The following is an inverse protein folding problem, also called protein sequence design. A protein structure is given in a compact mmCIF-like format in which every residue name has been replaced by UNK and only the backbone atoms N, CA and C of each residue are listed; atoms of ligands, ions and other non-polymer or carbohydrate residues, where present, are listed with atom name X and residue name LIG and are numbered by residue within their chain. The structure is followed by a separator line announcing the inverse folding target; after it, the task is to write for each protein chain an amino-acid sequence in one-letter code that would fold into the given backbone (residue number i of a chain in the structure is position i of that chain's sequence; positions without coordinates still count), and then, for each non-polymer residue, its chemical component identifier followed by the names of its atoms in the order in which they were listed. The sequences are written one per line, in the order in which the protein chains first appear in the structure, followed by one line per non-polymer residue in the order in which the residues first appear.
data_IF_796052131483
#
_entry.id   IF_796052131483
#
_cell.length_a   1.000
_cell.length_b   1.000
_cell.length_c   1.000
_cell.angle_alpha   90.00
_cell.angle_beta   90.00
_cell.angle_gamma   90.00
#
_symmetry.space_group_name_H-M   'P 1'
#
loop_
_entity.id
_entity.type
_entity.pdbx_description
1 polymer ?
#
# COMPACT_ATOMS: atom_id res chain seq x y z
N UNK A 1 -2.63 -28.75 -22.34
CA UNK A 1 -2.47 -27.19 -21.99
C UNK A 1 -2.68 -26.80 -21.12
N UNK A 2 -1.69 -26.56 -19.94
CA UNK A 2 -2.08 -26.07 -18.57
C UNK A 2 -3.03 -25.17 -18.43
N UNK A 3 -4.04 -24.62 -18.23
CA UNK A 3 -5.04 -23.47 -18.05
C UNK A 3 -4.17 -22.88 -16.51
N UNK A 4 -3.24 -21.92 -16.71
CA UNK A 4 -2.70 -21.14 -15.86
C UNK A 4 -3.53 -20.12 -15.80
N UNK A 5 -4.62 -20.77 -14.27
CA UNK A 5 -5.38 -20.33 -13.40
C UNK A 5 -4.83 -18.57 -13.12
N UNK A 6 -5.66 -17.49 -13.60
CA UNK A 6 -4.48 -16.62 -13.50
C UNK A 6 -4.77 -15.87 -11.60
N UNK A 7 -3.53 -15.60 -11.60
CA UNK A 7 -3.69 -16.21 -9.79
C UNK A 7 -3.23 -14.45 -9.49
N UNK A 8 -4.56 -14.01 -8.50
CA UNK A 8 -4.76 -13.05 -7.90
C UNK A 8 -4.05 -12.91 -7.10
N UNK A 9 -2.86 -11.70 -6.64
CA UNK A 9 -2.08 -11.71 -5.97
C UNK A 9 -1.85 -10.52 -4.77
N UNK A 10 -3.09 -11.00 -3.96
CA UNK A 10 -3.62 -9.69 -2.49
C UNK A 10 -2.62 -9.68 -1.49
N UNK A 11 -1.89 -9.12 -1.00
CA UNK A 11 -0.38 -8.84 -0.16
C UNK A 11 -1.84 -9.60 0.96
N UNK A 12 -0.56 -10.42 2.13
CA UNK A 12 -0.68 -10.60 3.16
C UNK A 12 -1.00 -9.22 4.11
N UNK A 13 -1.84 -9.22 5.21
CA UNK A 13 -2.31 -8.40 6.27
C UNK A 13 -1.56 -9.38 7.05
N UNK A 14 0.01 -8.82 7.91
CA UNK A 14 0.44 -9.66 8.78
C UNK A 14 0.36 -8.12 9.76
N UNK A 15 0.78 -8.65 11.07
CA UNK A 15 0.96 -8.30 12.17
C UNK A 15 1.98 -7.27 11.97
N UNK A 16 1.98 -5.57 12.10
CA UNK A 16 0.97 -4.90 13.30
C UNK A 16 -0.57 -4.40 12.46
N UNK A 17 -1.19 -4.20 13.17
CA UNK A 17 -2.47 -4.04 13.01
C UNK A 17 -2.60 -2.36 13.13
N UNK A 18 -2.31 -1.64 12.43
CA UNK A 18 -1.85 -0.08 13.11
C UNK A 18 -2.90 0.75 11.87
N UNK A 19 -3.83 1.80 12.25
CA UNK A 19 -4.32 2.43 10.78
C UNK A 19 -3.65 2.67 9.91
N UNK A 20 -2.13 2.92 9.71
CA UNK A 20 -1.72 2.85 8.26
C UNK A 20 -1.27 1.50 7.61
N UNK A 21 -0.80 0.72 8.72
CA UNK A 21 -0.42 -0.45 7.34
C UNK A 21 -2.00 -1.15 7.53
N UNK A 22 -3.15 -1.12 7.90
CA UNK A 22 -4.45 -1.82 7.17
C UNK A 22 -5.03 -0.98 6.17
N UNK A 23 -4.83 0.65 5.88
CA UNK A 23 -5.11 1.00 5.10
C UNK A 23 -4.30 0.94 4.08
N UNK A 24 -2.71 1.11 4.20
CA UNK A 24 -1.71 0.27 3.19
C UNK A 24 -2.58 -0.76 2.44
N UNK A 25 -2.77 -1.18 3.29
CA UNK A 25 -3.10 -3.13 3.03
C UNK A 25 -4.47 -3.38 2.20
N UNK A 26 -5.48 -2.21 2.20
CA UNK A 26 -6.43 -2.29 1.59
C UNK A 26 -6.26 -1.75 0.55
N UNK A 27 -5.88 -0.42 0.25
CA UNK A 27 -5.53 0.35 -0.92
C UNK A 27 -4.48 -1.00 -1.91
N UNK A 28 -3.64 -1.61 -1.57
CA UNK A 28 -3.03 -2.49 -2.55
C UNK A 28 -3.59 -3.89 -2.35
N UNK A 29 -5.29 -3.77 -1.89
CA UNK A 29 -6.09 -5.08 -2.14
C UNK A 29 -6.76 -4.58 -3.57
N UNK A 30 -7.05 -3.40 -3.46
CA UNK A 30 -8.02 -2.41 -4.35
C UNK A 30 -6.76 -2.74 -6.04
N UNK A 31 -5.92 -2.05 -5.78
CA UNK A 31 -5.00 -2.11 -6.49
C UNK A 31 -5.09 -3.87 -7.44
N UNK A 32 -4.80 -4.48 -6.64
CA UNK A 32 -4.40 -5.90 -6.83
C UNK A 32 -6.19 -6.40 -7.60
N UNK A 33 -6.71 -5.98 -7.39
CA UNK A 33 -8.25 -6.41 -8.11
C UNK A 33 -8.66 -5.32 -9.27
N UNK A 34 -7.60 -4.15 -9.70
CA UNK A 34 -7.52 -3.21 -10.51
C UNK A 34 -6.92 -4.16 -11.83
N UNK A 35 -5.52 -4.04 -11.14
CA UNK A 35 -4.67 -5.04 -12.33
C UNK A 35 -5.29 -6.30 -12.97
N UNK A 36 -6.10 -7.37 -11.99
CA UNK A 36 -6.72 -8.11 -12.60
C UNK A 36 -7.66 -7.67 -13.72
N UNK A 37 -8.32 -7.11 -13.09
CA UNK A 37 -9.68 -6.82 -14.17
C UNK A 37 -9.25 -5.76 -15.36
N UNK A 38 -7.61 -5.19 -15.49
CA UNK A 38 -7.14 -4.94 -16.47
C UNK A 38 -6.52 -6.00 -17.75
N UNK A 39 -6.45 -6.76 -17.02
CA UNK A 39 -5.18 -8.00 -17.67
C UNK A 39 -6.54 -9.25 -18.29
N UNK A 40 -7.61 -8.95 -17.54
CA UNK A 40 -9.01 -10.16 -17.70
C UNK A 40 -10.32 -9.49 -17.97
N UNK A 41 -10.63 -8.21 -18.84
CA UNK A 41 -11.34 -7.51 -19.34
C UNK A 41 -12.54 -8.07 -19.37
N UNK A 42 -12.77 -9.89 -19.80
CA UNK A 42 -13.42 -10.62 -19.95
C UNK A 42 -14.24 -11.58 -18.41
N UNK A 43 -13.42 -10.86 -17.64
CA UNK A 43 -13.71 -11.74 -16.45
C UNK A 43 -13.60 -10.42 -14.97
N UNK A 44 -15.35 -10.43 -14.76
CA UNK A 44 -15.25 -9.45 -13.61
C UNK A 44 -15.29 -9.93 -12.16
N UNK A 45 -14.68 -10.01 -11.33
CA UNK A 45 -14.60 -10.01 -10.12
C UNK A 45 -15.29 -9.46 -9.51
N UNK A 46 -17.06 -10.83 -9.41
CA UNK A 46 -17.10 -10.72 -7.69
C UNK A 46 -17.41 -9.84 -6.89
N UNK A 47 -17.85 -8.75 -5.93
CA UNK A 47 -17.35 -8.73 -4.55
C UNK A 47 -17.28 -9.88 -3.54
N UNK A 48 -18.03 -10.69 -3.50
CA UNK A 48 -18.27 -11.79 -3.10
C UNK A 48 -16.67 -12.62 -3.24
N UNK A 49 -16.00 -12.36 -4.03
CA UNK A 49 -14.88 -13.59 -4.05
C UNK A 49 -13.76 -12.34 -3.70
N UNK A 50 -13.91 -11.20 -4.49
CA UNK A 50 -12.82 -10.28 -3.41
C UNK A 50 -12.92 -10.04 -1.89
N UNK A 51 -14.01 -10.32 -1.11
CA UNK A 51 -13.76 -10.21 0.17
C UNK A 51 -13.35 -11.79 0.38
N UNK A 52 -13.56 -12.71 0.10
CA UNK A 52 -13.20 -14.05 0.16
C UNK A 52 -11.47 -13.90 0.31
N UNK A 53 -10.70 -12.97 -1.52
CA UNK A 53 -9.53 -13.42 -1.59
C UNK A 53 -9.13 -12.32 -0.42
N UNK A 54 -9.39 -11.23 -0.14
CA UNK A 54 -8.99 -10.58 1.58
C UNK A 54 -8.95 -11.29 2.52
N UNK A 55 -9.96 -12.01 3.14
CA UNK A 55 -10.01 -12.80 4.10
C UNK A 55 -9.00 -13.83 3.86
N UNK A 56 -9.04 -14.66 3.40
CA UNK A 56 -7.68 -15.33 2.60
C UNK A 56 -6.19 -14.67 3.19
N UNK A 57 -5.94 -13.43 2.94
CA UNK A 57 -5.16 -12.99 3.19
C UNK A 57 -4.83 -12.49 4.62
N UNK A 58 -6.06 -12.53 5.56
CA UNK A 58 -6.31 -11.79 7.10
C UNK A 58 -5.18 -12.78 7.41
N UNK A 59 -3.68 -12.85 7.42
CA UNK A 59 -2.75 -13.53 8.56
C UNK A 59 -2.76 -13.05 10.19
N UNK A 60 -3.10 -11.74 10.15
CA UNK A 60 -2.74 -11.23 11.42
C UNK A 60 -4.07 -12.27 12.48
N UNK A 61 -3.53 -12.54 13.66
CA UNK A 61 -4.27 -13.07 14.57
C UNK A 61 -5.44 -12.52 15.13
N UNK A 62 -5.50 -11.49 15.03
CA UNK A 62 -6.30 -10.68 15.60
C UNK A 62 -7.49 -10.49 14.96
N UNK A 63 -7.13 -10.02 13.67
CA UNK A 63 -7.55 -9.61 12.21
C UNK A 63 -8.94 -11.27 11.90
N UNK A 64 -7.67 -12.32 12.35
CA UNK A 64 -8.76 -13.62 11.85
C UNK A 64 -9.36 -14.34 12.76
N UNK A 65 -9.64 -13.81 13.85
CA UNK A 65 -9.95 -13.85 15.04
C UNK A 65 -11.16 -13.56 14.78
N UNK A 66 -10.95 -11.71 14.63
CA UNK A 66 -12.41 -10.88 14.57
C UNK A 66 -13.25 -11.69 13.17
N UNK A 67 -12.68 -11.73 12.21
CA UNK A 67 -13.18 -12.67 11.20
C UNK A 67 -14.45 -13.44 11.54
N UNK A 68 -13.11 -14.31 11.93
CA UNK A 68 -14.38 -15.95 12.90
C UNK A 68 -15.69 -15.55 13.59
N UNK A 69 -15.30 -14.72 14.44
CA UNK A 69 -16.41 -14.19 15.21
C UNK A 69 -17.64 -12.98 14.34
N UNK A 70 -17.32 -13.08 13.28
CA UNK A 70 -17.93 -12.11 12.48
C UNK A 70 -18.62 -12.58 11.64
N UNK A 71 -17.83 -13.76 10.66
CA UNK A 71 -18.31 -14.07 9.62
C UNK A 71 -19.51 -14.26 9.08
N UNK A 72 -20.69 -14.74 9.73
CA UNK A 72 -22.08 -14.58 8.90
C UNK A 72 -22.21 -13.08 8.92
N UNK A 73 -22.09 -12.25 9.65
CA UNK A 73 -22.27 -10.74 9.37
C UNK A 73 -21.22 -9.99 8.00
N UNK A 74 -20.59 -10.79 8.00
CA UNK A 74 -18.95 -10.04 6.77
C UNK A 74 -19.51 -11.23 5.18
N UNK A 75 -19.62 -12.27 5.36
CA UNK A 75 -19.86 -12.85 4.38
C UNK A 75 -21.38 -12.30 3.03
N UNK A 76 -22.17 -11.67 4.34
CA UNK A 76 -23.77 -11.37 3.44
C UNK A 76 -23.33 -9.68 2.85
N UNK A 77 -21.96 -9.68 2.77
CA UNK A 77 -21.76 -8.21 2.45
C UNK A 77 -21.81 -8.12 0.89
N UNK A 78 -22.35 -7.40 0.39
CA UNK A 78 -22.47 -7.27 -1.48
C UNK A 78 -21.29 -6.49 -1.96
N UNK A 79 -20.93 -5.80 -1.20
CA UNK A 79 -20.04 -4.67 -1.87
C UNK A 79 -18.58 -5.17 -0.69
N UNK A 80 -17.35 -4.71 -1.97
CA UNK A 80 -16.50 -4.67 -0.71
C UNK A 80 -16.38 -3.33 -0.23
N UNK A 81 -16.85 -2.40 -0.90
CA UNK A 81 -16.29 -1.07 -0.06
C UNK A 81 -17.33 -1.29 1.05
N UNK A 82 -18.48 -1.68 1.65
CA UNK A 82 -19.23 -2.72 2.84
C UNK A 82 -17.89 -2.68 4.16
N UNK A 83 -17.25 -3.42 3.01
CA UNK A 83 -15.90 -4.71 4.13
C UNK A 83 -15.63 -3.64 4.38
N UNK A 84 -14.43 -2.65 3.25
CA UNK A 84 -13.29 -1.54 3.92
C UNK A 84 -13.62 -1.34 4.99
N UNK A 85 -15.06 -0.20 4.61
CA UNK A 85 -15.86 0.37 6.20
C UNK A 85 -15.57 -0.52 7.00
N UNK A 86 -15.95 -1.73 7.38
CA UNK A 86 -15.95 -2.21 8.48
C UNK A 86 -14.84 -3.06 8.97
N UNK A 87 -13.89 -3.13 8.33
CA UNK A 87 -12.36 -3.24 8.32
C UNK A 87 -11.68 -2.13 9.30
N UNK A 88 -12.13 -1.20 8.52
CA UNK A 88 -11.72 0.09 8.86
C UNK A 88 -12.32 0.94 10.80
N UNK A 89 -13.44 0.53 10.58
CA UNK A 89 -14.48 0.89 11.87
C UNK A 89 -13.51 -0.22 13.01
N UNK A 90 -13.22 -1.28 12.48
CA UNK A 90 -12.66 -2.26 14.11
C UNK A 90 -11.26 -1.77 14.25
N UNK A 91 -10.07 -1.77 13.40
CA UNK A 91 -8.93 -2.00 13.30
C UNK A 91 -8.43 0.10 13.30
N UNK A 92 -9.24 0.89 12.69
CA UNK A 92 -8.70 2.36 13.07
C UNK A 92 -9.75 2.74 13.73
N UNK A 93 -9.43 3.25 14.86
CA UNK A 93 -10.00 3.98 16.27
C UNK A 93 -10.69 5.12 15.32
N UNK A 94 -11.64 5.98 15.75
CA UNK A 94 -11.96 7.14 15.35
C UNK A 94 -11.03 7.97 16.22
N UNK A 95 -10.30 8.77 15.58
CA UNK A 95 -9.56 9.94 15.69
C UNK A 95 -7.79 9.61 15.91
N UNK A 96 -7.84 8.35 15.35
CA UNK A 96 -6.26 7.99 15.09
C UNK A 96 -4.99 8.95 14.45
N UNK A 97 -5.62 9.89 13.50
CA UNK A 97 -5.19 10.96 13.33
C UNK A 97 -4.23 12.07 14.00
N UNK A 98 -5.33 12.29 15.00
CA UNK A 98 -4.88 12.92 15.81
C UNK A 98 -3.82 12.11 16.52
N UNK A 99 -4.08 11.04 17.24
CA UNK A 99 -3.12 10.01 17.69
C UNK A 99 -1.41 9.59 16.95
N UNK A 100 -1.78 9.86 16.10
CA UNK A 100 -0.67 9.51 14.85
C UNK A 100 0.16 10.98 15.07
N UNK A 101 -0.70 12.44 15.34
CA UNK A 101 -0.14 13.93 14.73
C UNK A 101 0.50 14.08 16.31
N UNK A 102 -0.12 12.99 17.70
CA UNK A 102 0.17 13.15 19.06
C UNK A 102 1.22 12.68 18.93
N UNK A 103 1.65 11.08 18.44
CA UNK A 103 3.06 10.04 18.69
C UNK A 103 4.03 10.92 17.95
N UNK A 104 3.72 11.57 16.58
CA UNK A 104 4.57 12.34 15.63
C UNK A 104 5.27 13.70 16.87
N UNK A 105 4.27 14.43 17.13
CA UNK A 105 4.86 15.17 18.26
C UNK A 105 5.76 14.96 19.14
N UNK A 106 5.61 13.89 20.27
CA UNK A 106 6.28 13.18 20.73
C UNK A 106 7.50 13.06 20.24
N UNK A 107 7.38 12.00 19.09
CA UNK A 107 8.63 11.79 18.70
C UNK A 107 9.50 12.21 18.38
N UNK A 108 9.44 13.79 17.84
CA UNK A 108 10.02 15.03 17.47
C UNK A 108 10.86 15.95 18.53
N UNK A 109 9.65 15.90 19.72
CA UNK A 109 9.89 16.11 20.83
C UNK A 109 11.29 15.10 21.84
N UNK A 110 10.90 14.11 21.48
CA UNK A 110 12.29 13.67 22.56
C UNK A 110 13.19 13.27 21.40
N UNK A 111 13.08 13.24 20.35
CA UNK A 111 14.27 13.25 19.20
C UNK A 111 15.21 14.72 19.04
N UNK A 112 14.41 15.89 19.64
CA UNK A 112 15.26 17.16 20.08
C UNK A 112 15.88 17.08 21.20
N UNK A 113 15.72 16.06 22.36
CA UNK A 113 16.34 16.03 23.53
C UNK A 113 17.60 14.89 23.13
N UNK A 114 17.70 13.94 22.43
CA UNK A 114 18.69 12.90 21.82
C UNK A 114 19.31 13.13 20.90
N UNK A 115 20.54 13.45 20.53
CA UNK A 115 20.91 13.74 18.67
C UNK A 115 21.57 12.89 18.16
N UNK A 116 20.66 12.01 17.61
CA UNK A 116 20.63 10.69 16.78
C UNK A 116 20.53 10.66 15.39
N UNK A 117 19.17 11.50 15.14
CA UNK A 117 18.69 12.02 13.46
C UNK A 117 18.87 13.18 13.20
N UNK A 118 20.55 13.23 12.87
CA UNK A 118 21.09 14.30 12.18
C UNK A 118 20.55 13.76 10.69
N UNK A 119 19.53 13.58 10.26
CA UNK A 119 19.31 14.08 8.42
C UNK A 119 20.50 14.35 8.45
N UNK A 120 21.40 14.44 7.12
CA UNK A 120 22.24 15.68 6.47
C UNK A 120 21.42 17.04 5.97
N UNK A 121 21.32 17.84 6.23
CA UNK A 121 20.78 18.89 5.81
C UNK A 121 22.67 19.90 5.26
N UNK A 122 21.81 19.16 4.08
CA UNK A 122 22.71 20.47 3.09
C UNK A 122 23.92 19.96 2.59
N UNK A 123 23.97 19.19 1.43
CA UNK A 123 25.24 19.26 0.17
C UNK A 123 24.93 18.10 -0.59
N UNK A 124 24.75 18.14 -2.10
CA UNK A 124 24.72 19.50 -3.41
C UNK A 124 23.13 19.45 -4.28
N UNK A 125 22.96 20.53 -4.53
CA UNK A 125 22.46 20.70 -5.89
C UNK A 125 23.69 20.55 -7.20
N UNK A 126 23.32 19.28 -7.40
CA UNK A 126 24.10 18.55 -8.68
C UNK A 126 23.68 19.77 -9.64
N UNK A 127 24.00 20.75 -10.16
CA UNK A 127 24.05 21.64 -10.84
C UNK A 127 23.66 20.52 -12.38
N UNK A 128 22.35 20.51 -12.89
CA UNK A 128 22.53 20.13 -14.25
C UNK A 128 23.06 20.85 -15.51
N UNK A 129 24.14 21.64 -15.49
CA UNK A 129 24.46 22.38 -16.19
C UNK A 129 26.00 21.13 -16.04
N UNK A 130 26.63 20.67 -14.93
CA UNK A 130 27.91 19.50 -15.30
C UNK A 130 26.94 18.62 -16.48
N UNK A 131 26.11 18.35 -16.41
CA UNK A 131 25.39 16.82 -17.54
C UNK A 131 25.32 17.14 -18.61
N UNK A 132 25.39 18.61 -18.80
CA UNK A 132 25.11 19.28 -20.38
C UNK A 132 26.65 19.42 -21.22
N UNK A 133 27.63 20.00 -20.16
CA UNK A 133 28.74 19.99 -20.54
C UNK A 133 29.51 18.35 -20.47
N UNK A 134 29.39 17.30 -19.79
CA UNK A 134 29.52 16.10 -19.93
C UNK A 134 29.62 15.17 -21.24
N UNK A 135 28.28 15.56 -21.83
CA UNK A 135 27.87 15.22 -22.80
C UNK A 135 28.50 16.03 -24.30
N UNK A 136 28.84 17.58 -23.73
CA UNK A 136 29.37 17.85 -24.49
C UNK A 136 31.04 17.82 -25.06
N UNK A 137 31.89 17.17 -23.98
CA UNK A 137 32.96 17.14 -23.92
C UNK A 137 33.29 16.05 -24.52
N UNK A 138 32.54 14.91 -24.95
CA UNK A 138 32.99 13.60 -24.90
C UNK A 138 32.33 13.49 -26.41
N UNK A 139 33.00 14.26 -27.80
CA UNK A 139 32.36 14.29 -29.01
C UNK A 139 32.24 12.66 -29.67
N UNK A 140 30.56 12.83 -29.85
CA UNK A 140 30.64 11.43 -31.12
C UNK A 140 29.76 12.63 -32.00
N UNK A 141 30.45 13.36 -32.96
CA UNK A 141 30.09 13.73 -34.07
C UNK A 141 30.45 12.53 -35.23
N UNK A 142 28.48 12.09 -35.68
CA UNK A 142 28.47 11.58 -37.21
C UNK A 142 27.72 10.68 -36.89
N UNK A 143 26.26 10.31 -37.52
CA UNK A 143 25.59 11.07 -38.42
C UNK A 143 24.26 10.35 -38.51
N UNK A 144 23.46 10.61 -39.40
CA UNK A 144 23.23 11.17 -40.41
C UNK A 144 21.31 11.20 -40.29
N UNK A 145 20.22 12.13 -40.30
CA UNK A 145 19.42 12.60 -41.02
C UNK A 145 18.07 11.29 -41.24
N UNK A 146 17.74 11.32 -40.27
CA UNK A 146 16.16 10.78 -40.34
C UNK A 146 14.95 10.75 -39.72
#
# INVERSE_FOLDING_TARGET
MSSATPKINVPALTAPLTASSVKAWLDCCEDAFEVYSIMHPDCELKASLKILLARLKMEAPEASQWWGENWDTLKVLTTYADFTTKVTERFIPSGWKMDALATFYVIVKTASLFPILSLPSKAHVVSWAWLVWAVAAHGIFRGLWF
#
